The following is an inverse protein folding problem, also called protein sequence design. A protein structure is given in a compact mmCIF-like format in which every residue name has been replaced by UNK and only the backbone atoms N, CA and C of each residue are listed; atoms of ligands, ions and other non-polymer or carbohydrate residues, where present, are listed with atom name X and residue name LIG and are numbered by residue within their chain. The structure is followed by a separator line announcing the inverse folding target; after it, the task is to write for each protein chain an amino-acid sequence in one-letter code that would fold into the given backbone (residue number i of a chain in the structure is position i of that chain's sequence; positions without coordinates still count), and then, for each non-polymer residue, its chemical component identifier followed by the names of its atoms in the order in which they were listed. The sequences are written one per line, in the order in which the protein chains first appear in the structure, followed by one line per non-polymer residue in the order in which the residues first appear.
data_IF_098892611739
#
_entry.id   IF_098892611739
#
_cell.length_a   1.000
_cell.length_b   1.000
_cell.length_c   1.000
_cell.angle_alpha   90.00
_cell.angle_beta   90.00
_cell.angle_gamma   90.00
#
_symmetry.space_group_name_H-M   'P 1'
#
loop_
_entity.id
_entity.type
_entity.pdbx_description
1 polymer ?
#
# COMPACT_ATOMS: atom_id res chain seq x y z
N UNK A 1 21.93 -3.59 -4.25
CA UNK A 1 20.74 -3.15 -2.99
C UNK A 1 19.84 -1.91 -3.37
N UNK A 2 19.44 -1.28 -1.88
CA UNK A 2 18.50 -0.64 -2.21
C UNK A 2 18.63 1.29 -2.82
N UNK A 3 20.36 1.37 -2.49
CA UNK A 3 21.07 2.89 -2.62
C UNK A 3 21.42 2.30 -4.46
N UNK A 4 21.91 1.25 -4.93
CA UNK A 4 22.01 1.20 -6.25
C UNK A 4 21.02 1.10 -7.32
N UNK A 5 19.70 0.78 -6.83
CA UNK A 5 18.57 0.97 -7.74
C UNK A 5 18.12 2.80 -7.45
N UNK A 6 18.19 3.26 -6.30
CA UNK A 6 17.75 4.44 -6.36
C UNK A 6 19.37 5.62 -7.37
N UNK A 7 20.10 4.83 -7.15
CA UNK A 7 21.22 5.89 -8.26
C UNK A 7 21.32 5.66 -9.40
N UNK A 8 20.61 4.27 -9.94
CA UNK A 8 19.97 3.92 -11.63
C UNK A 8 18.91 4.01 -11.46
N UNK A 9 17.77 4.58 -10.67
CA UNK A 9 16.63 4.94 -11.12
C UNK A 9 17.13 6.93 -11.45
N UNK A 10 18.15 7.31 -10.94
CA UNK A 10 18.32 8.81 -10.81
C UNK A 10 19.00 9.16 -12.19
N UNK A 11 20.03 8.46 -12.64
CA UNK A 11 20.76 7.73 -14.12
C UNK A 11 19.88 8.11 -15.38
N UNK A 12 18.94 6.82 -15.21
CA UNK A 12 17.71 6.93 -15.96
C UNK A 12 16.96 8.14 -16.30
N UNK A 13 16.73 9.10 -15.16
CA UNK A 13 15.78 10.32 -15.18
C UNK A 13 16.72 11.23 -15.56
N UNK A 14 18.19 11.61 -15.63
CA UNK A 14 18.72 12.25 -15.60
C UNK A 14 19.25 12.22 -17.40
N UNK A 15 19.25 11.08 -18.14
CA UNK A 15 19.25 10.65 -19.47
C UNK A 15 17.82 11.44 -20.06
N UNK A 16 16.75 10.60 -19.84
CA UNK A 16 15.22 11.25 -20.23
C UNK A 16 15.31 12.59 -20.36
N UNK A 17 15.42 13.09 -18.97
CA UNK A 17 15.53 14.69 -19.26
C UNK A 17 16.44 15.49 -19.42
N UNK A 18 17.66 15.56 -20.10
CA UNK A 18 18.34 15.64 -21.49
C UNK A 18 17.79 15.05 -23.10
N UNK A 19 17.15 14.01 -22.89
CA UNK A 19 16.30 13.85 -23.96
C UNK A 19 15.32 14.75 -24.48
N UNK A 20 14.69 14.83 -23.47
CA UNK A 20 13.43 16.40 -23.31
C UNK A 20 14.04 17.39 -23.74
N UNK A 21 14.90 17.57 -22.99
CA UNK A 21 15.65 18.70 -23.48
C UNK A 21 15.97 19.23 -25.00
N UNK A 22 16.41 18.59 -25.68
CA UNK A 22 16.63 18.25 -26.99
C UNK A 22 15.73 17.95 -27.55
N UNK A 23 14.18 18.09 -27.33
CA UNK A 23 13.11 17.44 -28.19
C UNK A 23 12.82 16.11 -28.54
N UNK A 24 13.56 15.20 -28.41
CA UNK A 24 13.36 13.55 -28.25
C UNK A 24 12.69 13.37 -27.67
N UNK A 25 10.96 13.50 -27.74
CA UNK A 25 10.48 12.92 -26.92
C UNK A 25 10.08 11.51 -26.65
N UNK A 26 10.11 11.26 -27.63
CA UNK A 26 9.56 9.61 -27.74
C UNK A 26 10.84 8.77 -27.04
N UNK A 27 12.08 9.38 -27.21
CA UNK A 27 13.12 8.37 -26.30
C UNK A 27 13.21 8.43 -25.01
N UNK A 28 12.81 10.19 -24.60
CA UNK A 28 12.45 10.53 -23.07
C UNK A 28 11.75 9.77 -22.32
N UNK A 29 10.28 9.55 -23.16
CA UNK A 29 9.28 8.65 -22.20
C UNK A 29 9.20 7.12 -22.36
N UNK A 30 10.36 6.93 -23.20
CA UNK A 30 10.87 5.15 -22.89
C UNK A 30 11.37 5.25 -21.36
N UNK A 31 12.70 5.92 -21.82
CA UNK A 31 13.18 6.02 -20.28
C UNK A 31 13.12 6.18 -18.92
N UNK A 32 11.76 7.35 -19.44
CA UNK A 32 11.25 7.89 -18.14
C UNK A 32 10.06 6.45 -17.61
N UNK A 33 9.53 5.80 -18.61
CA UNK A 33 8.66 4.20 -18.06
C UNK A 33 10.18 2.96 -17.53
N UNK A 34 10.73 3.13 -18.37
CA UNK A 34 12.24 2.32 -18.10
C UNK A 34 12.21 2.64 -16.00
N UNK A 35 12.50 4.00 -15.79
CA UNK A 35 12.85 4.22 -14.68
C UNK A 35 11.38 4.12 -13.82
N UNK A 36 10.35 4.42 -14.20
CA UNK A 36 9.41 4.48 -13.26
C UNK A 36 9.19 2.65 -12.80
N UNK A 37 9.27 1.96 -13.71
CA UNK A 37 9.47 0.49 -13.87
C UNK A 37 10.51 -0.11 -12.22
N UNK A 38 11.52 0.82 -12.47
CA UNK A 38 12.57 0.16 -11.60
C UNK A 38 12.39 0.99 -10.03
N UNK A 39 11.83 2.12 -10.14
CA UNK A 39 11.37 3.41 -8.82
C UNK A 39 10.25 2.78 -7.60
N UNK A 40 10.88 2.88 -6.80
CA UNK A 40 10.38 2.86 -5.25
C UNK A 40 10.47 3.50 -4.13
N UNK A 41 10.96 4.92 -4.69
CA UNK A 41 10.99 5.70 -4.02
C UNK A 41 10.17 6.99 -4.15
N UNK A 42 9.18 7.29 -3.26
CA UNK A 42 8.21 8.55 -3.70
C UNK A 42 8.87 9.48 -4.14
N UNK A 43 9.50 10.47 -4.02
CA UNK A 43 10.26 11.20 -4.35
C UNK A 43 10.54 10.86 -6.17
N UNK A 44 10.83 9.95 -6.55
CA UNK A 44 11.74 9.71 -7.69
C UNK A 44 10.27 9.72 -8.33
N UNK A 45 9.29 8.68 -7.91
CA UNK A 45 7.98 8.03 -8.51
C UNK A 45 7.29 9.83 -8.94
N UNK A 46 7.21 10.49 -8.15
CA UNK A 46 6.28 11.68 -8.30
C UNK A 46 7.06 12.59 -9.54
N UNK A 47 8.54 12.49 -9.77
CA UNK A 47 9.19 13.19 -10.50
C UNK A 47 9.27 12.86 -11.67
N UNK A 48 9.23 11.48 -11.92
CA UNK A 48 8.65 10.35 -13.49
C UNK A 48 7.63 10.80 -13.66
N UNK A 49 6.31 10.41 -13.16
CA UNK A 49 4.84 10.53 -13.14
C UNK A 49 4.76 11.71 -13.89
N UNK A 50 5.36 13.17 -13.10
CA UNK A 50 4.94 14.58 -13.54
C UNK A 50 5.51 14.66 -14.87
N UNK A 51 7.14 14.14 -15.10
CA UNK A 51 7.61 14.68 -16.68
C UNK A 51 6.72 14.02 -17.72
N UNK A 52 6.03 12.36 -17.23
CA UNK A 52 5.46 11.86 -18.22
C UNK A 52 3.90 12.05 -18.48
N UNK A 53 3.28 12.61 -18.00
CA UNK A 53 1.95 13.68 -17.59
C UNK A 53 2.07 15.03 -18.72
N UNK A 54 3.52 15.88 -18.02
CA UNK A 54 4.06 17.13 -19.50
C UNK A 54 4.43 16.51 -20.29
N UNK A 55 4.93 15.20 -20.80
CA UNK A 55 4.73 14.75 -22.28
C UNK A 55 3.34 14.18 -22.48
N UNK A 56 2.24 14.80 -21.85
CA UNK A 56 1.08 13.75 -22.16
C UNK A 56 0.88 12.70 -22.15
N UNK A 57 1.62 11.91 -21.11
CA UNK A 57 1.44 10.51 -20.88
C UNK A 57 0.73 10.29 -19.81
N UNK A 58 -0.47 9.56 -20.21
CA UNK A 58 -0.94 8.69 -18.46
C UNK A 58 -0.84 8.22 -17.79
N UNK A 59 -0.44 8.43 -16.76
CA UNK A 59 0.19 7.19 -15.61
C UNK A 59 -0.88 7.08 -14.32
N UNK A 60 -1.35 5.76 -14.44
CA UNK A 60 -1.83 5.05 -13.20
C UNK A 60 -0.72 4.32 -12.54
N UNK A 61 -0.43 5.45 -11.39
CA UNK A 61 0.20 4.07 -10.69
C UNK A 61 -0.50 3.47 -9.73
N UNK A 62 -1.75 2.90 -9.13
CA UNK A 62 -2.12 2.12 -8.61
C UNK A 62 -2.31 1.20 -9.46
N UNK A 63 -2.86 0.98 -10.83
CA UNK A 63 -2.59 0.22 -11.93
C UNK A 63 -0.68 -0.49 -11.91
N UNK A 64 -0.38 0.73 -12.02
CA UNK A 64 1.26 0.27 -12.36
C UNK A 64 2.37 -0.28 -11.38
N UNK A 65 1.84 -0.20 -9.90
CA UNK A 65 2.12 -1.06 -8.97
C UNK A 65 1.55 -1.93 -8.32
N UNK A 66 0.20 -2.59 -8.82
CA UNK A 66 -1.13 -3.50 -8.58
C UNK A 66 -1.84 -2.99 -6.74
N UNK A 67 -1.76 -2.16 -7.09
CA UNK A 67 -2.07 -1.35 -5.35
C UNK A 67 -3.46 -1.91 -5.26
N UNK A 68 -3.70 -2.71 -3.65
CA UNK A 68 -5.02 -2.90 -3.78
C UNK A 68 -6.00 -1.66 -3.15
N UNK A 69 -7.21 -1.34 -3.76
CA UNK A 69 -7.67 0.10 -3.43
C UNK A 69 -8.81 0.09 -2.86
N UNK A 70 -9.53 -0.73 -3.15
CA UNK A 70 -10.82 -1.12 -2.53
C UNK A 70 -11.25 -2.26 -1.20
N UNK A 71 -11.60 -2.14 -0.10
CA UNK A 71 -11.33 -2.89 1.15
C UNK A 71 -12.56 -2.32 2.44
N UNK A 72 -12.84 -3.69 3.02
CA UNK A 72 -13.38 -3.34 3.77
C UNK A 72 -13.17 -3.28 5.47
N UNK A 73 -13.86 -2.18 5.54
CA UNK A 73 -12.99 -1.69 7.44
C UNK A 73 -13.90 -1.98 8.62
N UNK A 74 -13.03 -2.40 9.51
CA UNK A 74 -14.20 -2.35 10.96
C UNK A 74 -13.29 -1.41 11.89
N UNK A 75 -13.61 -1.22 12.67
CA UNK A 75 -12.90 -0.35 13.74
C UNK A 75 -14.08 1.09 14.15
N UNK A 76 -13.57 1.64 15.47
CA UNK A 76 -12.17 1.45 16.35
C UNK A 76 -12.84 0.68 17.11
N UNK A 77 -11.58 -0.02 17.41
CA UNK A 77 -11.24 -1.17 19.20
C UNK A 77 -10.05 -0.45 19.79
N UNK A 78 -10.43 -0.93 20.88
CA UNK A 78 -9.45 0.01 22.15
C UNK A 78 -8.15 -0.68 22.08
N UNK A 79 -7.47 0.69 21.70
CA UNK A 79 -5.57 -0.14 21.75
C UNK A 79 -4.76 1.07 23.25
N UNK A 80 -5.48 0.75 24.02
CA UNK A 80 -5.22 2.03 25.27
C UNK A 80 -3.66 1.42 25.78
N UNK A 81 -3.09 2.29 25.94
CA UNK A 81 -1.28 1.82 26.20
C UNK A 81 -0.36 0.71 25.31
N UNK A 82 -1.31 0.70 24.07
CA UNK A 82 -0.30 -0.31 22.92
C UNK A 82 -1.09 -1.58 22.73
N UNK A 83 -1.95 -2.08 24.19
CA UNK A 83 -2.38 -2.86 24.46
C UNK A 83 -3.38 -3.93 23.20
N UNK A 84 -3.28 -3.11 22.04
CA UNK A 84 -4.18 -3.51 20.89
C UNK A 84 -3.24 -4.60 20.20
N UNK A 85 -1.87 -4.41 20.31
CA UNK A 85 -1.51 -5.35 18.77
C UNK A 85 -1.21 -6.84 19.64
N UNK A 86 -1.69 -7.11 21.05
CA UNK A 86 -1.40 -8.59 22.31
C UNK A 86 -3.19 -8.56 21.86
N UNK A 87 -4.04 -7.98 21.45
CA UNK A 87 -5.03 -7.92 21.61
C UNK A 87 -5.96 -8.87 20.69
N UNK A 88 -6.47 -9.83 20.78
CA UNK A 88 -7.74 -10.36 20.01
C UNK A 88 -8.68 -9.98 19.66
N UNK A 89 -8.77 -8.97 18.78
CA UNK A 89 -10.49 -8.49 18.44
C UNK A 89 -11.26 -9.36 17.55
N UNK A 90 -12.48 -8.85 17.72
CA UNK A 90 -13.94 -9.89 16.79
C UNK A 90 -13.50 -10.24 14.96
N UNK A 91 -12.98 -9.34 14.66
CA UNK A 91 -12.50 -9.46 13.43
C UNK A 91 -11.43 -10.90 12.73
N UNK A 92 -10.48 -11.02 13.83
CA UNK A 92 -9.51 -11.84 14.12
C UNK A 92 -10.26 -13.31 14.01
N UNK A 93 -11.16 -13.69 14.95
CA UNK A 93 -12.09 -14.53 15.24
C UNK A 93 -13.21 -15.16 14.10
N UNK A 94 -13.43 -14.37 13.56
CA UNK A 94 -14.54 -13.97 12.53
C UNK A 94 -14.08 -12.91 11.49
N UNK A 95 -14.29 -13.19 10.15
CA UNK A 95 -13.89 -11.86 9.64
C UNK A 95 -15.30 -11.84 8.21
N UNK A 96 -16.09 -12.23 8.50
CA UNK A 96 -17.63 -12.58 7.89
C UNK A 96 -18.10 -11.27 7.76
N UNK A 97 -18.33 -10.65 6.62
CA UNK A 97 -18.65 -9.30 6.54
C UNK A 97 -19.88 -8.35 7.05
N UNK A 98 -20.89 -9.96 7.42
CA UNK A 98 -22.36 -9.88 8.10
C UNK A 98 -22.03 -9.63 9.45
N UNK A 99 -21.13 -9.77 10.33
CA UNK A 99 -20.63 -9.79 11.29
C UNK A 99 -20.55 -8.71 11.93
N UNK A 100 -20.93 -8.36 13.44
CA UNK A 100 -21.12 -7.36 13.98
C UNK A 100 -19.85 -7.52 15.58
N UNK A 101 -19.43 -6.55 15.96
CA UNK A 101 -18.49 -6.89 16.64
C UNK A 101 -18.49 -6.11 18.06
N UNK A 102 -17.98 -6.36 19.35
CA UNK A 102 -17.45 -4.84 19.63
C UNK A 102 -16.22 -4.01 20.23
N UNK A 103 -17.26 -2.76 19.42
CA UNK A 103 -16.01 -2.06 19.79
C UNK A 103 -15.78 -0.66 20.74
N UNK A 104 -14.70 0.28 20.51
CA UNK A 104 -14.35 1.42 21.35
C UNK A 104 -16.07 1.40 21.95
N UNK A 105 -16.79 2.28 20.75
CA UNK A 105 -17.98 2.83 21.83
C UNK A 105 -19.05 2.50 21.26
N UNK A 106 -18.98 1.03 21.23
CA UNK A 106 -20.55 0.58 21.05
C UNK A 106 -20.29 -0.90 19.77
N UNK A 107 -21.05 -1.22 18.97
CA UNK A 107 -21.35 -2.16 18.18
C UNK A 107 -20.57 -1.64 16.67
N UNK A 108 -19.58 -2.19 15.85
CA UNK A 108 -18.98 -2.06 14.94
C UNK A 108 -19.26 -3.32 13.52
N UNK A 109 -19.28 -2.59 12.61
CA UNK A 109 -19.46 -3.84 11.89
C UNK A 109 -18.55 -3.36 10.42
N UNK A 110 -18.57 -4.03 9.32
CA UNK A 110 -17.79 -3.85 8.07
C UNK A 110 -18.10 -2.69 7.48
N UNK A 111 -17.33 -1.97 6.86
CA UNK A 111 -18.36 -0.86 6.00
C UNK A 111 -17.17 -1.04 4.95
N UNK A 112 -17.87 -0.53 3.75
CA UNK A 112 -16.54 -0.20 2.53
C UNK A 112 -15.95 1.21 2.59
N UNK A 113 -14.82 0.82 1.78
CA UNK A 113 -13.88 2.27 1.61
C UNK A 113 -12.89 1.75 0.44
N UNK A 114 -13.01 2.81 -0.53
CA UNK A 114 -12.24 2.97 -1.62
C UNK A 114 -11.56 4.42 -1.38
N UNK A 115 -9.68 3.82 -1.63
CA UNK A 115 -8.83 4.80 -1.44
C UNK A 115 -8.84 5.55 -2.80
N UNK A 116 -9.00 6.79 -3.27
CA UNK A 116 -8.76 7.86 -4.37
C UNK A 116 -7.02 8.32 -4.22
N UNK A 117 -6.15 8.05 -3.65
CA UNK A 117 -4.74 7.95 -3.89
C UNK A 117 -4.04 7.49 -4.57
N UNK A 118 -4.05 7.87 -5.45
CA UNK A 118 -2.87 7.55 -6.46
C UNK A 118 -1.25 6.45 -5.87
N UNK A 119 -1.20 6.48 -4.60
CA UNK A 119 -0.23 5.68 -4.32
C UNK A 119 -0.44 4.45 -3.46
N UNK A 120 -1.93 3.98 -3.83
CA UNK A 120 -2.86 2.89 -2.81
C UNK A 120 -3.05 3.79 -1.02
N UNK A 121 -2.80 4.63 -0.64
CA UNK A 121 -2.81 5.13 1.24
C UNK A 121 -3.84 4.61 1.54
N UNK A 122 -4.20 3.76 2.23
CA UNK A 122 -5.11 3.20 2.98
C UNK A 122 -5.13 4.16 4.36
N UNK A 123 -5.93 5.51 4.38
CA UNK A 123 -6.05 5.94 5.63
C UNK A 123 -7.17 6.01 6.49
N UNK A 124 -6.91 5.11 7.66
CA UNK A 124 -7.66 5.08 8.26
C UNK A 124 -8.47 6.07 9.00
N UNK A 125 -7.92 7.41 8.97
CA UNK A 125 -8.64 8.52 9.55
C UNK A 125 -9.93 9.00 9.05
N UNK A 126 -9.89 8.71 7.45
CA UNK A 126 -10.68 9.15 6.57
C UNK A 126 -12.28 8.76 7.31
N UNK A 127 -12.27 7.22 7.36
CA UNK A 127 -13.63 6.73 7.53
C UNK A 127 -14.09 6.75 8.94
N UNK A 128 -13.15 6.77 9.77
CA UNK A 128 -12.96 7.22 11.24
C UNK A 128 -12.87 8.35 12.26
N UNK A 129 -12.34 9.28 11.56
CA UNK A 129 -11.77 10.33 11.89
C UNK A 129 -10.43 10.29 12.69
N UNK A 130 -9.87 11.41 13.27
CA UNK A 130 -8.55 11.58 14.14
C UNK A 130 -8.14 11.03 14.98
N UNK A 131 -8.82 9.70 15.50
CA UNK A 131 -8.70 8.93 16.80
C UNK A 131 -7.11 8.97 17.31
N UNK A 132 -7.56 7.97 18.42
CA UNK A 132 -5.83 7.84 19.19
C UNK A 132 -6.45 6.38 20.12
N UNK A 133 -5.30 5.62 20.11
CA UNK A 133 -5.38 4.55 21.30
C UNK A 133 -5.85 3.74 20.55
N UNK A 134 -6.59 3.59 19.17
CA UNK A 134 -6.82 2.77 18.76
C UNK A 134 -6.82 1.49 17.48
N UNK A 135 -6.94 0.49 17.54
CA UNK A 135 -6.65 -0.61 16.71
C UNK A 135 -7.94 -0.51 15.40
N UNK A 136 -7.63 -0.90 14.15
CA UNK A 136 -8.71 -0.99 12.78
C UNK A 136 -8.64 -2.46 12.40
N UNK A 137 -9.11 -2.73 11.11
CA UNK A 137 -9.27 -3.89 10.74
C UNK A 137 -9.44 -3.28 8.65
N UNK A 138 -8.55 -3.82 8.45
CA UNK A 138 -8.97 -3.55 6.66
C UNK A 138 -9.01 -5.19 6.19
N UNK A 139 -10.17 -5.51 5.08
CA UNK A 139 -10.09 -6.84 4.55
C UNK A 139 -9.97 -6.61 3.37
N UNK A 140 -9.44 -7.34 2.09
CA UNK A 140 -9.75 -7.08 0.63
C UNK A 140 -9.86 -8.59 0.12
N UNK A 141 -10.62 -9.17 -0.99
CA UNK A 141 -10.32 -9.54 -1.65
C UNK A 141 -10.17 -9.74 -3.09
N UNK A 142 -8.69 -10.54 -3.47
CA UNK A 142 -8.44 -10.91 -5.14
C UNK A 142 -8.47 -12.24 -5.30
N UNK A 143 -8.41 -12.35 -6.56
CA UNK A 143 -8.78 -13.53 -7.27
C UNK A 143 -7.21 -14.34 -7.82
N UNK A 144 -6.74 -15.53 -7.49
CA UNK A 144 -5.90 -15.69 -8.54
C UNK A 144 -6.53 -16.72 -8.96
N UNK A 145 -6.14 -16.61 -10.85
CA UNK A 145 -6.81 -17.72 -11.75
C UNK A 145 -5.75 -18.71 -11.46
N UNK A 146 -4.33 -18.97 -10.50
CA UNK A 146 -3.32 -20.41 -10.80
C UNK A 146 -3.09 -20.67 -9.29
N UNK A 147 -2.50 -21.47 -9.12
CA UNK A 147 -1.47 -21.45 -8.05
C UNK A 147 -0.12 -20.94 -8.27
N UNK A 148 0.13 -20.07 -7.72
CA UNK A 148 1.64 -19.33 -7.78
C UNK A 148 2.51 -18.90 -6.34
N UNK A 149 3.34 -18.71 -6.19
CA UNK A 149 4.51 -17.82 -5.68
C UNK A 149 3.86 -16.22 -6.14
N UNK A 150 3.88 -15.80 -4.88
CA UNK A 150 3.60 -14.35 -4.96
C UNK A 150 4.41 -13.50 -3.88
N UNK A 151 4.53 -11.86 -3.72
CA UNK A 151 5.03 -11.13 -2.66
C UNK A 151 3.66 -10.05 -2.62
N UNK A 152 3.04 -10.12 -1.18
CA UNK A 152 2.71 -9.16 -0.78
C UNK A 152 3.62 -7.81 -0.14
N UNK A 153 3.24 -6.60 -0.70
CA UNK A 153 4.14 -5.76 -0.44
C UNK A 153 3.58 -4.79 0.13
N UNK A 154 4.02 -3.99 1.25
CA UNK A 154 3.26 -3.07 2.02
C UNK A 154 4.52 -2.31 2.38
N UNK A 155 3.77 -0.72 3.41
CA UNK A 155 4.49 -0.41 3.85
C UNK A 155 3.40 0.31 5.16
N UNK A 156 3.67 0.53 6.20
CA UNK A 156 2.97 0.61 7.58
C UNK A 156 3.26 1.62 8.02
N UNK A 157 3.16 2.51 8.92
CA UNK A 157 3.08 3.87 9.46
C UNK A 157 3.44 3.18 11.41
N UNK A 158 2.97 2.37 11.53
CA UNK A 158 2.68 2.30 13.26
C UNK A 158 2.38 0.24 13.23
N UNK A 159 2.13 -0.08 14.40
CA UNK A 159 1.98 -1.46 14.60
C UNK A 159 1.12 -2.28 13.31
N UNK A 160 0.89 -3.36 12.88
CA UNK A 160 0.20 -3.80 12.10
C UNK A 160 0.53 -5.39 12.03
N UNK A 161 -0.67 -6.02 11.97
CA UNK A 161 -0.49 -7.44 11.60
C UNK A 161 -1.27 -7.84 10.02
N UNK A 162 -0.85 -9.24 9.46
CA UNK A 162 -1.38 -9.10 8.25
C UNK A 162 -1.89 -10.83 8.25
N UNK A 163 -2.95 -11.07 7.92
CA UNK A 163 -3.47 -12.58 7.26
C UNK A 163 -3.91 -12.77 6.26
N UNK A 164 -3.55 -14.00 5.68
CA UNK A 164 -3.84 -13.94 4.11
C UNK A 164 -4.56 -15.53 4.27
N UNK A 165 -6.07 -15.63 4.42
CA UNK A 165 -6.87 -16.48 4.24
C UNK A 165 -6.79 -17.01 5.39
N UNK A 166 -7.21 -16.19 6.18
CA UNK A 166 -7.33 -16.56 7.64
C UNK A 166 -5.80 -16.80 8.80
N UNK A 167 -4.61 -16.81 7.94
CA UNK A 167 -3.57 -17.35 8.27
C UNK A 167 -2.04 -16.02 9.14
N UNK A 168 -2.31 -15.71 10.30
CA UNK A 168 -1.12 -14.64 10.37
C UNK A 168 0.07 -14.98 9.48
N UNK A 169 0.69 -13.79 8.43
CA UNK A 169 2.02 -13.84 7.57
C UNK A 169 3.01 -13.06 8.27
N UNK A 170 2.57 -12.30 8.92
CA UNK A 170 3.59 -11.48 10.07
C UNK A 170 3.08 -10.41 10.19
N UNK A 171 3.50 -9.36 11.46
CA UNK A 171 3.39 -8.69 11.98
C UNK A 171 4.47 -7.72 12.77
N UNK A 172 4.11 -6.41 12.96
CA UNK A 172 5.47 -5.64 13.18
C UNK A 172 4.49 -4.75 14.47
N UNK A 173 5.12 -4.94 15.83
CA UNK A 173 4.83 -4.02 17.09
C UNK A 173 6.11 -2.70 16.79
N UNK A 174 5.48 -1.62 15.65
CA UNK A 174 6.40 -0.79 15.60
C UNK A 174 5.65 0.92 15.75
N UNK A 175 6.07 1.93 16.05
CA UNK A 175 5.65 2.66 16.29
C UNK A 175 6.15 4.30 15.74
N UNK A 176 5.33 4.85 15.18
CA UNK A 176 6.02 6.06 13.88
C UNK A 176 6.78 5.92 13.22
N UNK A 177 7.02 4.86 12.65
CA UNK A 177 8.43 4.85 11.47
C UNK A 177 7.55 5.40 10.36
N UNK A 178 8.51 5.96 9.81
CA UNK A 178 7.86 6.46 7.69
C UNK A 178 7.79 5.40 7.23
N UNK A 179 6.75 5.68 6.47
CA UNK A 179 6.03 4.62 5.28
C UNK A 179 7.01 5.12 4.26
N UNK A 180 7.21 3.87 3.63
CA UNK A 180 7.59 3.76 1.94
C UNK A 180 7.05 2.32 1.37
N UNK A 181 6.65 2.66 -0.21
CA UNK A 181 5.95 1.59 -0.55
C UNK A 181 7.48 0.59 -0.88
N UNK A 182 6.62 -0.60 -0.74
CA UNK A 182 7.37 -2.02 -0.77
C UNK A 182 8.52 -1.74 0.60
N UNK A 183 8.15 -1.07 1.40
CA UNK A 183 8.62 -1.20 2.79
C UNK A 183 9.21 -2.68 3.75
N UNK A 184 7.76 -3.64 3.19
CA UNK A 184 8.03 -4.92 3.36
C UNK A 184 7.57 -6.04 2.32
N UNK A 185 8.21 -6.78 2.28
CA UNK A 185 7.68 -8.09 1.29
C UNK A 185 7.73 -9.43 1.91
N UNK A 186 6.55 -9.78 1.49
CA UNK A 186 6.12 -11.10 2.18
C UNK A 186 5.86 -12.41 1.11
N UNK A 187 6.53 -13.00 1.17
CA UNK A 187 6.66 -14.22 0.16
C UNK A 187 5.71 -14.84 0.48
N UNK A 188 4.34 -15.05 -0.04
CA UNK A 188 3.30 -16.01 0.02
C UNK A 188 3.01 -17.20 -0.88
N UNK A 189 2.18 -17.94 -0.75
CA UNK A 189 1.63 -18.69 -2.02
C UNK A 189 -0.12 -18.50 -2.04
N UNK A 190 -0.38 -17.74 -3.37
CA UNK A 190 -1.97 -17.97 -3.78
C UNK A 190 -2.07 -19.20 -4.24
N UNK A 191 -3.25 -19.83 -3.99
CA UNK A 191 -3.96 -20.45 -4.26
C UNK A 191 -4.96 -19.76 -4.99
N UNK A 192 -5.44 -21.05 -6.01
CA UNK A 192 -6.91 -20.89 -7.34
C UNK A 192 -8.14 -20.77 -6.65
#
# INVERSE_FOLDING_TARGET
SVDLRREAVARLLGQADGLAKVGNKPAAVLLYRQALDAARDLDQIKSISGALRELGRKVNLTLHFGFLVDWQMAGPFHNKDRAGFESVFGPEKNAELSASYDGMDGKVKWQGYSTDDEYGMVDFNKPYGDLKEVTGYAQTEFVSGINRPAELRLGCKNAWKIWLNGELVFGRDEYHRGMRIDQYKLPVQLKK
#
